data_IF_228662258204
#
_entry.id   IF_228662258204
#
_cell.length_a   1.000
_cell.length_b   1.000
_cell.length_c   1.000
_cell.angle_alpha   90.00
_cell.angle_beta   90.00
_cell.angle_gamma   90.00
#
_symmetry.space_group_name_H-M   'P 1'
#
loop_
_entity.id
_entity.type
_entity.pdbx_description
1 polymer ?
#
# COMPACT_ATOMS: atom_id res chain seq x y z
N UNK A 1 19.60 8.93 12.51
CA UNK A 1 20.48 7.78 12.24
C UNK A 1 19.50 6.85 11.89
N UNK A 2 19.55 6.62 10.46
CA UNK A 2 18.10 5.52 9.87
C UNK A 2 19.02 4.38 9.57
N UNK A 3 18.73 3.25 10.49
CA UNK A 3 18.65 1.64 10.54
C UNK A 3 17.99 1.18 9.26
N UNK A 4 19.10 0.37 8.18
CA UNK A 4 18.98 -0.28 7.54
C UNK A 4 18.35 -1.67 7.97
N UNK A 5 16.99 -2.22 7.78
CA UNK A 5 16.68 -3.46 7.41
C UNK A 5 16.92 -4.42 6.83
N UNK A 6 17.96 -4.86 6.35
CA UNK A 6 18.40 -5.75 5.14
C UNK A 6 17.62 -7.08 4.95
N UNK A 7 16.66 -6.79 4.51
CA UNK A 7 15.78 -8.24 3.39
C UNK A 7 15.05 -7.29 2.18
N UNK A 8 15.38 -6.88 1.20
CA UNK A 8 14.94 -6.69 -0.22
C UNK A 8 14.21 -5.82 -0.15
N UNK A 9 14.42 -4.09 0.53
CA UNK A 9 13.67 -3.11 0.92
C UNK A 9 13.40 -2.36 -0.30
N UNK A 10 11.94 -2.35 -0.89
CA UNK A 10 11.38 -1.93 -1.41
C UNK A 10 11.65 -0.30 -1.04
N UNK A 11 12.23 0.57 -1.59
CA UNK A 11 12.03 1.99 -1.58
C UNK A 11 10.25 2.56 -1.75
N UNK A 12 10.18 2.40 -0.34
CA UNK A 12 8.62 3.16 -0.79
C UNK A 12 8.47 4.65 -1.06
N UNK A 13 8.36 5.47 -1.73
CA UNK A 13 7.99 6.95 -2.11
C UNK A 13 7.78 7.47 -1.26
N UNK A 14 8.28 8.53 -1.21
CA UNK A 14 8.57 10.03 -0.04
C UNK A 14 6.65 9.88 -0.50
N UNK A 15 5.92 10.01 -1.15
CA UNK A 15 4.87 9.96 -1.17
C UNK A 15 3.85 9.49 -0.18
N UNK A 16 4.44 8.05 -0.51
CA UNK A 16 3.61 6.92 0.40
C UNK A 16 4.53 6.90 1.65
N UNK A 17 5.52 6.99 2.21
CA UNK A 17 5.99 6.96 3.35
C UNK A 17 5.09 8.36 4.28
N UNK A 18 4.98 9.66 3.85
CA UNK A 18 3.87 10.56 4.46
C UNK A 18 3.04 10.06 4.49
N UNK A 19 2.07 9.31 3.74
CA UNK A 19 0.87 8.68 3.96
C UNK A 19 0.53 7.85 5.13
N UNK A 20 1.80 6.83 5.29
CA UNK A 20 1.76 6.12 6.50
C UNK A 20 2.09 6.97 7.37
N UNK A 21 3.05 7.69 7.59
CA UNK A 21 3.04 8.37 8.81
C UNK A 21 1.91 9.30 9.25
N UNK A 22 1.00 9.72 8.39
CA UNK A 22 -0.19 10.53 8.30
C UNK A 22 -1.31 9.74 8.89
N UNK A 23 -1.45 8.73 8.95
CA UNK A 23 -2.84 7.74 8.32
C UNK A 23 -2.52 6.75 9.61
N UNK A 24 -1.04 6.38 9.91
CA UNK A 24 -1.31 5.05 10.98
C UNK A 24 -0.17 5.86 12.18
N UNK A 25 -0.59 5.08 13.31
CA UNK A 25 -0.18 5.14 14.67
C UNK A 25 1.50 5.10 14.46
N UNK A 26 2.31 5.66 15.27
CA UNK A 26 4.07 5.82 14.89
C UNK A 26 4.29 4.36 15.46
N UNK A 27 3.50 3.11 16.52
CA UNK A 27 3.90 2.42 17.04
C UNK A 27 3.61 0.57 15.78
N UNK A 28 2.38 1.65 14.61
CA UNK A 28 1.71 0.52 13.78
C UNK A 28 3.33 0.97 12.47
N UNK A 29 3.33 2.22 12.46
CA UNK A 29 4.29 2.31 10.94
C UNK A 29 5.75 1.29 10.33
N UNK A 30 6.16 0.45 11.83
CA UNK A 30 7.31 -0.36 11.41
C UNK A 30 6.26 -1.50 10.65
N UNK A 31 5.25 -1.47 11.13
CA UNK A 31 4.59 -3.39 10.55
C UNK A 31 4.11 -2.84 9.61
N UNK A 32 3.02 -1.57 8.93
CA UNK A 32 2.59 -0.83 7.74
C UNK A 32 4.22 -1.20 6.81
N UNK A 33 5.29 -0.69 6.89
CA UNK A 33 6.29 -0.95 6.06
C UNK A 33 6.81 -2.29 5.57
N UNK A 34 6.90 -3.02 7.09
CA UNK A 34 7.05 -4.54 6.82
C UNK A 34 6.05 -5.49 5.76
N UNK A 35 5.05 -4.96 6.29
CA UNK A 35 3.53 -5.61 5.45
C UNK A 35 3.63 -5.06 3.81
N UNK A 36 3.51 -3.83 3.50
CA UNK A 36 3.82 -3.61 2.15
C UNK A 36 4.87 -3.79 1.52
N UNK A 37 6.05 -4.29 2.65
CA UNK A 37 7.42 -5.19 1.61
C UNK A 37 7.01 -6.55 1.08
N UNK A 38 5.81 -6.76 1.63
CA UNK A 38 5.46 -8.10 0.87
C UNK A 38 4.91 -8.34 -0.07
N UNK A 39 4.16 -6.93 -1.37
CA UNK A 39 4.20 -6.97 -2.51
C UNK A 39 5.33 -6.51 -3.12
N UNK A 40 5.65 -7.21 -4.23
CA UNK A 40 7.42 -6.82 -5.21
C UNK A 40 6.71 -6.78 -6.58
N UNK A 41 7.78 -6.24 -7.13
CA UNK A 41 7.39 -6.30 -8.83
C UNK A 41 7.28 -7.62 -9.18
N UNK A 42 7.21 -9.05 -8.69
CA UNK A 42 7.13 -10.06 -8.81
C UNK A 42 5.20 -10.36 -9.46
N UNK A 43 5.04 -9.66 -8.11
CA UNK A 43 3.67 -9.50 -8.28
C UNK A 43 2.71 -8.83 -9.43
N UNK A 44 3.64 -7.76 -9.53
CA UNK A 44 2.95 -6.15 -10.06
C UNK A 44 3.74 -6.83 -11.36
N UNK A 45 3.58 -7.17 -12.42
CA UNK A 45 4.26 -7.84 -13.71
C UNK A 45 5.77 -6.99 -13.75
N UNK A 46 6.73 -7.11 -13.37
CA UNK A 46 7.95 -6.22 -13.00
C UNK A 46 8.15 -5.20 -13.92
N UNK A 47 7.11 -4.35 -12.61
CA UNK A 47 6.45 -2.36 -12.53
C UNK A 47 6.59 -2.29 -11.66
N UNK A 48 7.48 -1.30 -11.66
CA UNK A 48 7.75 -0.45 -10.34
C UNK A 48 6.38 0.52 -10.46
N UNK A 49 6.23 0.64 -11.73
CA UNK A 49 4.44 1.69 -11.99
C UNK A 49 3.50 1.14 -11.27
N UNK A 50 3.72 0.41 -11.38
CA UNK A 50 2.49 -1.19 -11.51
C UNK A 50 2.50 -1.56 -9.30
N UNK A 51 3.27 -1.66 -8.91
CA UNK A 51 3.86 -1.73 -7.45
C UNK A 51 3.64 -0.52 -6.56
N UNK A 52 4.01 1.08 -7.03
CA UNK A 52 3.66 1.92 -6.54
C UNK A 52 2.12 2.20 -6.40
N UNK A 53 1.39 2.13 -7.16
CA UNK A 53 0.04 2.26 -7.79
C UNK A 53 -0.79 1.20 -6.71
N UNK A 54 -0.22 0.29 -6.70
CA UNK A 54 -0.62 -0.49 -6.08
C UNK A 54 -0.61 -0.16 -4.35
N UNK A 55 0.41 0.03 -4.15
CA UNK A 55 0.89 0.32 -2.62
C UNK A 55 0.22 1.23 -2.21
N UNK A 56 -0.14 2.38 -3.33
CA UNK A 56 -0.81 4.19 -3.09
C UNK A 56 -2.51 3.26 -2.90
N UNK A 57 -3.07 2.29 -3.46
CA UNK A 57 -4.70 2.01 -3.29
C UNK A 57 -4.49 1.59 -2.31
N UNK A 58 -3.55 0.32 -2.09
CA UNK A 58 -3.43 -0.39 -0.16
C UNK A 58 -3.69 0.65 0.93
N UNK A 59 -2.83 1.81 0.90
CA UNK A 59 -2.82 3.01 1.61
C UNK A 59 -4.04 3.72 1.58
N UNK A 60 -5.03 4.29 0.41
CA UNK A 60 -5.52 4.90 0.49
C UNK A 60 -6.89 4.12 0.74
N UNK A 61 -7.54 2.66 0.66
CA UNK A 61 -8.36 2.13 1.15
C UNK A 61 -8.53 1.71 2.67
N UNK A 62 -7.45 1.28 2.59
CA UNK A 62 -6.97 0.72 4.13
C UNK A 62 -7.39 1.70 5.40
N UNK A 63 -7.00 2.98 4.57
CA UNK A 63 -8.33 4.57 5.70
C UNK A 63 -7.36 3.99 7.54
N UNK A 64 -6.14 3.94 7.12
CA UNK A 64 -5.06 4.18 8.47
C UNK A 64 -5.54 2.69 9.40
N UNK A 65 -6.19 1.67 8.57
CA UNK A 65 -6.48 0.62 9.36
C UNK A 65 -4.98 -0.46 9.03
N UNK A 66 -4.41 -1.05 9.98
CA UNK A 66 -3.72 -1.67 9.83
C UNK A 66 -3.97 -3.38 9.60
N UNK A 67 -5.04 -4.08 9.87
CA UNK A 67 -5.59 -5.16 9.63
C UNK A 67 -6.00 -5.19 8.04
N UNK A 68 -7.06 -4.04 7.60
CA UNK A 68 -7.77 -3.99 6.22
C UNK A 68 -6.37 -3.81 5.24
N UNK A 69 -5.03 -3.05 5.78
CA UNK A 69 -3.95 -3.29 4.72
C UNK A 69 -3.07 -4.27 4.94
N UNK A 70 -3.36 -5.11 5.57
CA UNK A 70 -2.80 -6.30 5.67
C UNK A 70 -3.73 -7.61 4.84
N UNK A 71 -5.24 -7.36 5.11
CA UNK A 71 -5.98 -7.74 4.11
C UNK A 71 -5.89 -7.55 2.37
N UNK A 72 -5.79 -6.36 1.96
CA UNK A 72 -5.12 -5.55 1.04
C UNK A 72 -4.02 -5.75 0.34
N UNK A 73 -2.84 -5.91 0.86
CA UNK A 73 -1.36 -7.11 0.55
C UNK A 73 -1.80 -8.28 0.36
N UNK A 74 -2.39 -9.06 0.82
CA UNK A 74 -3.06 -10.33 0.74
C UNK A 74 -3.74 -10.62 -0.67
N UNK A 75 -4.65 -9.67 -1.04
CA UNK A 75 -5.36 -9.42 -2.11
C UNK A 75 -4.39 -9.14 -3.28
N UNK A 76 -3.57 -8.21 -2.98
CA UNK A 76 -2.59 -7.81 -4.18
C UNK A 76 -1.66 -8.73 -4.94
N UNK A 77 -1.26 -9.69 -3.69
CA UNK A 77 -0.43 -10.81 -4.26
C UNK A 77 -0.98 -11.69 -4.84
N UNK A 78 -2.64 -11.74 -4.95
CA UNK A 78 -3.36 -12.88 -5.94
C UNK A 78 -3.27 -12.01 -6.96
N UNK A 79 -4.13 -10.95 -7.37
CA UNK A 79 -4.39 -9.93 -8.26
C UNK A 79 -4.24 -8.52 -7.76
N UNK A 80 -3.37 -7.86 -7.90
CA UNK A 80 -2.96 -6.75 -7.18
C UNK A 80 -4.00 -5.49 -8.18
N UNK A 81 -4.35 -6.33 -9.94
CA UNK A 81 -5.57 -4.66 -10.36
C UNK A 81 -6.83 -4.88 -9.30
N UNK A 82 -7.38 -5.76 -8.88
CA UNK A 82 -8.47 -6.12 -8.08
C UNK A 82 -8.42 -5.19 -7.08
N UNK A 83 -7.46 -4.68 -6.25
CA UNK A 83 -7.40 -4.03 -5.41
C UNK A 83 -7.21 -2.43 -5.97
N UNK A 84 -6.25 -2.00 -7.59
CA UNK A 84 -6.59 -0.93 -7.91
C UNK A 84 -7.91 -0.29 -8.60
N UNK A 85 -8.67 -1.26 -8.72
CA UNK A 85 -10.25 -1.64 -9.36
C UNK A 85 -10.64 -1.05 -8.17
N UNK A 86 -11.13 -1.73 -6.79
CA UNK A 86 -11.91 -1.46 -5.94
C UNK A 86 -11.76 -0.10 -5.36
N UNK A 87 -9.82 0.48 -5.21
CA UNK A 87 -9.87 1.83 -5.50
C UNK A 87 -10.24 2.79 -5.86
N UNK A 88 -10.13 2.70 -7.27
CA UNK A 88 -10.97 3.31 -8.65
C UNK A 88 -12.44 3.34 -8.25
N UNK A 89 -13.24 2.48 -7.91
CA UNK A 89 -14.68 2.47 -7.39
C UNK A 89 -15.19 3.15 -6.42
N UNK A 90 -14.43 3.16 -4.96
CA UNK A 90 -14.24 3.82 -3.96
C UNK A 90 -14.27 5.32 -4.13
N UNK A 91 -13.09 5.67 -4.62
CA UNK A 91 -13.10 7.50 -5.07
C UNK A 91 -14.38 7.74 -6.46
N UNK A 92 -14.81 6.88 -7.15
CA UNK A 92 -16.01 7.22 -8.01
C UNK A 92 -17.06 7.56 -7.33
N UNK A 93 -16.88 6.67 -6.03
CA UNK A 93 -18.81 7.48 -5.12
C UNK A 93 -18.09 8.40 -4.68
N UNK A 94 -16.94 8.68 -3.97
CA UNK A 94 -16.97 9.98 -3.05
C UNK A 94 -17.06 11.47 -4.12
N UNK A 95 -16.87 10.80 -5.79
CA UNK A 95 -17.41 12.42 -5.96
C UNK A 95 -18.68 12.55 -6.91
N UNK A 96 -19.18 11.36 -7.00
CA UNK A 96 -20.68 11.61 -7.12
C UNK A 96 -21.44 11.22 -5.96
N UNK A 97 -21.51 11.85 -5.27
CA UNK A 97 -22.78 12.45 -4.49
C UNK A 97 -24.15 12.82 -4.75
N UNK A 98 -24.53 11.73 -5.11
CA UNK A 98 -26.22 11.97 -5.86
C UNK A 98 -27.14 13.21 -5.01
#
# INVERSE_FOLDING_TARGET
MYGFFKGGIMALSDKHLNTVRNDFSEEDTPRVIAELGRITVAETMDSDYNLQNAIGAILSLSKGDFEELRNLVTAAKIDFRDVIYWWYLENKKATHHE
#
